data_IF_570474229775
#
_entry.id   IF_570474229775
#
_cell.length_a   1.000
_cell.length_b   1.000
_cell.length_c   1.000
_cell.angle_alpha   90.00
_cell.angle_beta   90.00
_cell.angle_gamma   90.00
#
_symmetry.space_group_name_H-M   'P 1'
#
loop_
_entity.id
_entity.type
_entity.pdbx_description
1 polymer ?
#
# COMPACT_ATOMS: atom_id res chain seq x y z
N UNK A 1 43.41 -3.41 -8.39
CA UNK A 1 42.83 -3.13 -7.06
C UNK A 1 41.13 -3.62 -7.42
N UNK A 2 41.01 -4.29 -6.02
CA UNK A 2 39.91 -4.96 -6.23
C UNK A 2 38.63 -3.70 -5.79
N UNK A 3 37.76 -3.53 -6.79
CA UNK A 3 36.72 -2.66 -6.50
C UNK A 3 35.80 -2.70 -4.81
N UNK A 4 36.50 -2.05 -3.79
CA UNK A 4 35.95 -1.90 -2.76
C UNK A 4 35.23 -1.20 -2.24
N UNK A 5 33.58 -1.22 -1.55
CA UNK A 5 32.70 -0.53 -1.63
C UNK A 5 33.02 0.41 -0.27
N UNK A 6 33.46 1.94 -0.61
CA UNK A 6 33.24 2.85 0.52
C UNK A 6 31.96 2.70 2.06
N UNK A 7 32.38 2.58 2.73
CA UNK A 7 31.59 2.39 4.16
C UNK A 7 32.34 3.42 4.97
N UNK A 8 31.37 3.58 6.00
CA UNK A 8 31.70 4.75 7.01
C UNK A 8 32.72 4.18 7.34
N UNK A 9 34.20 5.25 8.20
CA UNK A 9 35.06 4.90 9.15
C UNK A 9 36.17 4.38 7.79
N UNK A 10 36.02 4.87 6.21
CA UNK A 10 36.89 4.67 5.70
C UNK A 10 37.29 6.00 5.46
N UNK A 11 39.17 5.80 5.48
CA UNK A 11 40.08 6.97 5.54
C UNK A 11 40.62 7.38 3.73
N UNK A 12 40.09 8.51 3.19
CA UNK A 12 40.26 8.56 1.80
C UNK A 12 41.46 9.69 1.70
N UNK A 13 42.46 9.68 1.12
CA UNK A 13 43.28 11.44 1.06
C UNK A 13 42.88 11.66 -0.27
N UNK A 14 41.93 12.34 -0.49
CA UNK A 14 41.45 13.45 -1.36
C UNK A 14 41.81 14.51 -2.19
N UNK A 15 41.69 14.82 -3.24
CA UNK A 15 41.44 16.38 -3.89
C UNK A 15 40.04 16.38 -4.16
N UNK A 16 39.23 18.08 -3.46
CA UNK A 16 38.08 18.22 -3.67
C UNK A 16 38.19 19.50 -4.50
N UNK A 17 37.21 19.66 -5.05
CA UNK A 17 36.96 20.70 -6.04
C UNK A 17 35.48 21.17 -6.18
N UNK A 18 35.14 22.46 -5.86
CA UNK A 18 33.52 23.14 -5.61
C UNK A 18 33.25 23.49 -6.66
N UNK A 19 32.32 23.48 -7.59
CA UNK A 19 32.19 25.01 -8.99
C UNK A 19 30.53 25.14 -8.28
N UNK A 20 30.49 26.38 -8.91
CA UNK A 20 29.24 26.86 -9.05
C UNK A 20 28.64 27.05 -10.41
N UNK A 21 27.30 27.41 -10.96
CA UNK A 21 26.79 27.14 -12.16
C UNK A 21 27.54 27.52 -13.60
N UNK A 22 28.94 28.60 -12.60
CA UNK A 22 29.68 29.35 -13.88
C UNK A 22 31.29 28.44 -13.88
N UNK A 23 30.86 27.61 -13.41
CA UNK A 23 32.51 26.79 -13.34
C UNK A 23 33.12 27.43 -12.75
N UNK A 24 33.10 28.33 -11.74
CA UNK A 24 34.05 29.19 -11.02
C UNK A 24 34.81 28.44 -9.78
N UNK A 25 35.59 28.00 -10.10
CA UNK A 25 36.15 27.36 -8.46
C UNK A 25 36.17 28.07 -7.03
N UNK A 26 35.22 27.33 -6.01
CA UNK A 26 34.59 27.81 -5.31
C UNK A 26 36.06 27.73 -4.09
N UNK A 27 36.17 28.55 -2.87
CA UNK A 27 36.78 28.46 -1.67
C UNK A 27 36.46 27.11 -0.69
N UNK A 28 35.80 26.73 -1.44
CA UNK A 28 35.95 25.12 -0.75
C UNK A 28 36.86 24.15 -1.47
N UNK A 29 37.80 24.25 -2.54
CA UNK A 29 38.61 23.45 -2.70
C UNK A 29 39.56 23.03 -1.73
N UNK A 30 39.86 22.07 -1.57
CA UNK A 30 40.80 21.11 -0.85
C UNK A 30 41.89 20.16 -1.74
N UNK A 31 43.24 20.35 -1.27
CA UNK A 31 44.04 19.48 -2.04
C UNK A 31 45.09 18.26 -0.76
N UNK A 32 44.70 17.32 -1.11
CA UNK A 32 45.37 16.02 -0.31
C UNK A 32 45.15 16.08 1.20
N UNK A 33 43.06 16.17 0.90
CA UNK A 33 42.47 16.34 2.51
C UNK A 33 42.24 14.68 2.55
N UNK A 34 42.05 14.46 4.34
CA UNK A 34 41.66 13.45 4.55
C UNK A 34 41.12 13.33 4.61
N UNK A 35 39.74 12.89 3.94
CA UNK A 35 38.09 12.17 3.95
C UNK A 35 37.98 11.02 5.27
N UNK A 36 37.16 11.15 5.95
CA UNK A 36 36.51 10.30 6.92
C UNK A 36 35.47 9.88 6.79
N UNK A 37 34.79 9.12 6.04
CA UNK A 37 33.51 8.66 6.05
C UNK A 37 32.26 8.53 7.13
N UNK A 38 31.85 9.29 7.02
CA UNK A 38 30.41 9.37 8.06
C UNK A 38 30.76 10.29 9.16
N UNK A 39 31.86 10.76 9.13
CA UNK A 39 32.22 11.60 10.21
C UNK A 39 31.59 13.18 9.74
N UNK A 40 31.03 13.64 8.25
CA UNK A 40 31.17 14.62 7.86
C UNK A 40 32.18 16.00 7.81
N UNK A 41 33.46 15.45 8.12
CA UNK A 41 34.39 15.92 8.69
C UNK A 41 34.86 17.26 7.15
N UNK A 42 34.23 17.22 6.14
CA UNK A 42 34.42 18.34 5.00
C UNK A 42 33.16 19.08 4.71
N UNK A 43 31.98 18.68 4.43
CA UNK A 43 30.93 19.42 4.67
C UNK A 43 29.81 17.81 5.07
N UNK A 44 28.78 18.56 5.82
CA UNK A 44 27.60 17.61 6.97
C UNK A 44 26.60 17.28 5.34
N UNK A 45 26.49 16.31 5.40
CA UNK A 45 26.08 15.34 4.20
C UNK A 45 26.55 15.02 2.83
N UNK A 46 27.79 15.41 2.88
CA UNK A 46 29.21 15.20 1.42
C UNK A 46 29.52 13.62 1.49
N UNK A 47 29.81 13.00 2.69
CA UNK A 47 30.26 11.67 3.06
C UNK A 47 28.68 10.85 2.12
N UNK A 48 27.67 11.11 2.13
CA UNK A 48 26.37 10.51 2.06
C UNK A 48 26.53 10.06 0.29
N UNK A 49 27.28 10.83 -0.44
CA UNK A 49 27.34 10.76 -1.80
C UNK A 49 28.44 10.01 -2.62
N UNK A 50 29.64 9.50 -1.39
CA UNK A 50 30.80 8.26 -1.68
C UNK A 50 30.34 6.92 -0.92
N UNK A 51 30.01 7.12 0.40
CA UNK A 51 29.52 5.68 1.16
C UNK A 51 28.23 4.90 0.36
N UNK A 52 28.69 3.65 0.04
CA UNK A 52 28.13 2.74 -0.61
C UNK A 52 28.32 2.77 -2.70
N UNK A 53 29.63 3.32 -2.80
CA UNK A 53 29.59 3.76 -4.33
C UNK A 53 31.41 2.85 -4.19
N UNK A 54 31.71 2.08 -4.87
CA UNK A 54 33.17 1.86 -5.28
C UNK A 54 33.86 2.60 -5.15
N UNK A 55 34.98 2.11 -4.96
CA UNK A 55 36.40 2.74 -5.07
C UNK A 55 37.12 3.09 -6.53
N UNK A 56 36.32 4.71 -6.89
CA UNK A 56 37.03 4.65 -8.32
C UNK A 56 38.08 6.54 -7.80
N UNK A 57 38.82 6.54 -9.00
CA UNK A 57 39.43 7.40 -9.00
C UNK A 57 39.08 8.95 -8.80
N UNK A 58 37.88 8.95 -9.31
CA UNK A 58 37.31 10.38 -9.67
C UNK A 58 35.95 9.60 -9.09
N UNK A 59 35.01 11.12 -8.31
CA UNK A 59 33.38 10.72 -8.14
C UNK A 59 33.15 12.67 -8.43
N UNK A 60 31.86 12.82 -9.18
CA UNK A 60 31.02 14.01 -9.73
C UNK A 60 29.86 13.96 -9.30
N UNK A 61 29.56 15.25 -8.19
CA UNK A 61 28.10 14.85 -7.66
C UNK A 61 28.02 16.60 -7.58
N UNK A 62 26.30 16.76 -7.83
CA UNK A 62 25.96 17.94 -7.57
C UNK A 62 25.37 18.01 -6.01
N UNK A 63 25.31 18.72 -4.80
CA UNK A 63 25.15 18.82 -3.70
C UNK A 63 24.90 20.25 -3.09
N UNK A 64 23.72 20.83 -2.42
CA UNK A 64 23.37 21.83 -1.80
C UNK A 64 23.74 22.18 -0.32
N UNK A 65 24.30 23.15 -0.38
CA UNK A 65 25.37 23.10 0.53
C UNK A 65 24.63 23.87 1.70
N UNK A 66 24.72 23.18 3.07
CA UNK A 66 23.72 23.23 4.37
C UNK A 66 23.74 24.97 4.65
N UNK A 67 22.24 25.52 5.14
CA UNK A 67 22.02 26.68 5.34
C UNK A 67 22.73 27.41 6.50
N UNK A 68 23.77 26.35 7.55
CA UNK A 68 24.35 26.95 8.52
C UNK A 68 25.92 26.37 8.13
N UNK A 69 26.23 26.67 6.93
CA UNK A 69 27.52 27.37 6.47
C UNK A 69 27.89 28.43 6.81
N UNK A 70 29.38 28.71 6.67
CA UNK A 70 30.28 29.56 7.65
C UNK A 70 30.14 31.09 6.04
N UNK A 71 30.17 30.72 4.51
CA UNK A 71 30.10 31.72 4.06
C UNK A 71 28.41 32.12 3.37
N UNK A 72 28.31 33.02 3.72
CA UNK A 72 27.09 33.28 2.97
C UNK A 72 26.35 33.34 1.88
N UNK A 73 27.68 33.54 1.47
CA UNK A 73 27.37 33.51 -0.33
C UNK A 73 27.32 32.10 -0.94
N UNK A 74 27.39 31.08 0.18
CA UNK A 74 27.48 29.49 -0.29
C UNK A 74 26.33 28.96 0.31
N UNK A 75 25.90 29.75 1.11
CA UNK A 75 24.10 28.57 2.08
C UNK A 75 23.62 28.49 1.36
N UNK A 76 23.33 27.23 1.15
CA UNK A 76 22.00 26.91 0.59
C UNK A 76 22.24 26.96 -1.04
N UNK A 77 22.91 27.77 -1.63
CA UNK A 77 23.78 27.14 -3.52
C UNK A 77 23.55 25.73 -3.45
N UNK A 78 23.42 25.13 -4.93
CA UNK A 78 23.84 24.01 -5.34
C UNK A 78 24.80 24.20 -5.55
N UNK A 79 25.97 23.40 -5.66
CA UNK A 79 27.36 23.08 -6.23
C UNK A 79 27.68 21.80 -6.88
N UNK A 80 28.66 21.92 -7.68
CA UNK A 80 29.20 20.95 -8.15
C UNK A 80 30.49 20.02 -7.95
N UNK A 81 30.49 18.96 -7.13
CA UNK A 81 32.01 18.67 -6.52
C UNK A 81 32.47 17.61 -7.55
N UNK A 82 34.13 17.51 -7.61
CA UNK A 82 34.94 16.97 -8.19
C UNK A 82 35.66 16.19 -7.33
N UNK A 83 35.56 15.07 -6.93
CA UNK A 83 36.39 14.34 -5.95
C UNK A 83 37.50 13.29 -6.54
N UNK A 84 38.90 13.21 -6.75
CA UNK A 84 39.70 13.06 -7.17
C UNK A 84 40.29 11.73 -5.52
N UNK A 85 40.46 10.83 -6.07
CA UNK A 85 40.88 9.78 -5.15
C UNK A 85 42.31 9.38 -5.04
N UNK A 86 43.12 9.97 -4.40
CA UNK A 86 44.86 10.03 -4.21
C UNK A 86 45.77 8.76 -3.87
N UNK A 87 44.57 7.77 -2.71
CA UNK A 87 45.55 6.86 -1.74
C UNK A 87 44.63 5.94 -2.12
N UNK A 88 45.28 4.57 -1.72
CA UNK A 88 44.86 2.94 -1.32
C UNK A 88 44.19 3.50 -0.36
N UNK A 89 42.43 2.98 0.09
CA UNK A 89 41.83 2.84 1.19
C UNK A 89 42.49 2.70 2.75
N UNK A 90 42.52 3.65 3.55
CA UNK A 90 42.84 3.32 5.08
C UNK A 90 42.01 2.29 5.61
N UNK A 91 41.46 1.28 5.74
CA UNK A 91 40.63 0.94 6.64
C UNK A 91 41.19 1.18 8.35
N UNK A 92 40.53 1.57 9.22
CA UNK A 92 41.08 2.02 10.46
C UNK A 92 40.77 0.31 11.11
N UNK A 93 41.91 -0.09 11.04
CA UNK A 93 42.04 -1.74 11.56
C UNK A 93 41.63 -2.08 12.76
N UNK A 94 40.52 -1.63 13.45
CA UNK A 94 39.88 -1.90 14.60
C UNK A 94 38.47 -2.66 14.51
N UNK A 95 38.61 -2.75 13.10
CA UNK A 95 37.21 -3.51 13.34
C UNK A 95 37.63 -5.15 14.01
N UNK A 96 38.23 -5.66 14.58
CA UNK A 96 38.05 -6.89 15.38
C UNK A 96 36.82 -7.25 15.73
N UNK A 97 36.08 -7.20 14.59
CA UNK A 97 34.52 -7.89 14.60
C UNK A 97 34.54 -8.92 15.35
N UNK A 98 34.64 -9.43 16.34
CA UNK A 98 34.34 -10.87 17.01
C UNK A 98 33.97 -11.91 16.40
N UNK A 99 34.56 -12.92 15.64
CA UNK A 99 33.89 -13.90 14.71
C UNK A 99 32.45 -14.39 15.70
N UNK A 100 32.96 -14.39 17.29
CA UNK A 100 31.59 -14.46 17.64
C UNK A 100 29.95 -13.78 17.38
N UNK A 101 30.26 -13.00 17.07
CA UNK A 101 29.28 -10.94 16.94
C UNK A 101 29.00 -11.54 15.37
N UNK A 102 30.03 -12.09 14.51
CA UNK A 102 29.91 -12.65 12.99
C UNK A 102 28.78 -13.83 13.10
N UNK A 103 29.26 -14.81 14.12
CA UNK A 103 28.48 -15.80 13.65
C UNK A 103 26.88 -15.39 14.26
N UNK A 104 26.96 -14.94 15.52
CA UNK A 104 25.62 -14.16 16.21
C UNK A 104 24.80 -13.94 15.36
N UNK A 105 25.24 -12.73 14.46
CA UNK A 105 24.38 -12.00 13.79
C UNK A 105 23.84 -12.65 12.22
N UNK A 106 24.30 -13.45 12.20
CA UNK A 106 24.24 -14.94 10.56
C UNK A 106 23.77 -15.57 11.18
N UNK A 107 23.56 -16.24 12.25
CA UNK A 107 22.56 -16.93 12.88
C UNK A 107 21.16 -16.38 13.25
N UNK A 108 20.96 -15.00 13.60
CA UNK A 108 19.85 -14.06 13.55
C UNK A 108 19.57 -14.29 12.48
N UNK A 109 20.38 -13.33 11.34
CA UNK A 109 19.69 -13.08 10.05
C UNK A 109 19.42 -14.69 9.36
N UNK A 110 19.81 -15.93 9.60
CA UNK A 110 19.28 -17.11 8.86
C UNK A 110 17.53 -17.30 9.83
N UNK A 111 17.77 -17.15 11.04
CA UNK A 111 16.47 -17.02 11.83
C UNK A 111 14.79 -16.30 11.66
N UNK A 112 15.57 -15.07 11.01
CA UNK A 112 14.97 -13.89 10.72
C UNK A 112 14.38 -14.39 8.94
N UNK A 113 15.11 -14.30 8.42
CA UNK A 113 14.83 -15.30 6.94
C UNK A 113 13.72 -16.55 6.73
N UNK A 114 13.77 -17.14 7.67
CA UNK A 114 13.28 -18.51 8.03
C UNK A 114 11.90 -18.11 8.66
N UNK A 115 11.50 -17.26 9.62
CA UNK A 115 10.10 -16.77 10.10
C UNK A 115 9.69 -15.87 9.13
N UNK A 116 10.48 -14.86 8.29
CA UNK A 116 9.74 -14.58 6.82
C UNK A 116 9.10 -15.10 6.16
N UNK A 117 10.05 -16.17 5.41
CA UNK A 117 8.91 -17.55 4.53
C UNK A 117 8.15 -17.79 5.30
N UNK A 118 8.15 -18.31 6.29
CA UNK A 118 6.93 -18.81 7.12
C UNK A 118 5.78 -18.07 7.29
N UNK A 119 5.78 -16.72 7.78
CA UNK A 119 4.53 -15.59 7.78
C UNK A 119 4.26 -15.36 6.39
N UNK A 120 4.82 -15.38 5.26
CA UNK A 120 4.87 -15.62 3.87
C UNK A 120 3.67 -16.73 3.10
N UNK A 121 3.86 -17.52 3.50
CA UNK A 121 3.32 -18.72 3.72
C UNK A 121 2.13 -18.95 4.31
N UNK A 122 1.90 -18.49 5.77
CA UNK A 122 0.72 -18.54 6.47
C UNK A 122 -0.14 -17.46 5.64
N UNK A 123 0.29 -16.34 4.92
CA UNK A 123 -0.33 -15.00 4.75
C UNK A 123 -1.16 -16.05 3.05
N UNK A 124 -0.61 -16.48 2.86
CA UNK A 124 -1.10 -17.18 1.21
C UNK A 124 -2.00 -17.50 1.43
N UNK A 125 -1.83 -19.01 2.41
CA UNK A 125 -2.60 -19.46 2.99
C UNK A 125 -3.96 -18.91 3.56
N UNK A 126 -3.84 -17.86 4.27
CA UNK A 126 -5.30 -16.86 4.56
C UNK A 126 -5.84 -16.11 3.47
N UNK A 127 -5.18 -16.02 2.75
CA UNK A 127 -5.86 -15.28 1.84
C UNK A 127 -6.56 -16.09 0.89
N UNK A 128 -6.18 -17.60 0.50
CA UNK A 128 -6.57 -18.47 -0.36
C UNK A 128 -7.96 -18.70 0.55
N UNK A 129 -8.23 -18.76 1.78
CA UNK A 129 -9.27 -19.40 2.49
C UNK A 129 -10.17 -18.27 3.22
N UNK A 130 -9.68 -17.05 2.54
CA UNK A 130 -10.77 -15.47 2.43
C UNK A 130 -11.56 -16.11 1.16
N UNK A 131 -10.68 -16.19 0.44
CA UNK A 131 -11.49 -16.26 -1.12
C UNK A 131 -12.44 -17.05 -0.86
N UNK A 132 -12.29 -18.35 -0.46
CA UNK A 132 -13.23 -19.35 -0.50
C UNK A 132 -14.71 -19.28 0.64
N UNK A 133 -14.10 -18.72 1.86
CA UNK A 133 -15.36 -18.00 2.18
C UNK A 133 -16.47 -16.85 1.68
N UNK A 134 -15.73 -16.49 0.94
CA UNK A 134 -16.30 -15.02 0.32
C UNK A 134 -17.01 -15.65 -0.91
N UNK A 135 -16.76 -16.73 -1.63
CA UNK A 135 -17.22 -17.33 -2.63
C UNK A 135 -17.94 -18.40 -2.06
N UNK A 136 -17.83 -19.53 -1.00
CA UNK A 136 -18.97 -19.57 -0.11
C UNK A 136 -20.21 -19.01 -0.23
N UNK A 137 -20.20 -18.25 0.72
CA UNK A 137 -21.08 -16.67 1.00
C UNK A 137 -21.99 -16.65 -0.24
N UNK A 138 -21.06 -16.32 -1.37
CA UNK A 138 -21.70 -15.53 -2.52
C UNK A 138 -23.05 -16.19 -3.27
N UNK A 139 -22.23 -17.58 -2.85
CA UNK A 139 -23.18 -18.71 -3.23
C UNK A 139 -24.22 -19.18 -2.94
N UNK A 140 -24.05 -19.22 -1.47
CA UNK A 140 -25.25 -19.10 -0.05
C UNK A 140 -25.95 -18.29 -0.68
N UNK A 141 -26.06 -16.84 -0.75
CA UNK A 141 -26.77 -15.91 -1.10
C UNK A 141 -27.65 -15.80 -1.95
N UNK A 142 -26.97 -16.55 -3.23
CA UNK A 142 -27.51 -16.94 -4.55
C UNK A 142 -28.54 -17.78 -4.33
N UNK A 143 -28.17 -18.75 -3.93
CA UNK A 143 -29.22 -19.91 -3.15
C UNK A 143 -30.73 -19.20 -2.79
N UNK A 144 -30.38 -18.66 -1.31
CA UNK A 144 -31.24 -17.69 -0.84
C UNK A 144 -31.98 -17.06 -1.51
N UNK A 145 -31.51 -15.79 -2.10
CA UNK A 145 -32.21 -15.49 -3.30
C UNK A 145 -33.39 -15.87 -4.21
N UNK A 146 -32.81 -16.77 -4.36
CA UNK A 146 -33.81 -18.22 -6.06
C UNK A 146 -34.91 -18.30 -4.82
N UNK A 147 -34.69 -19.60 -3.51
CA UNK A 147 -35.81 -19.48 -3.01
C UNK A 147 -36.59 -18.78 -2.52
N UNK A 148 -35.79 -17.15 -1.88
CA UNK A 148 -37.38 -16.28 -1.49
C UNK A 148 -37.76 -16.01 -3.05
N UNK A 149 -37.38 -15.64 -4.08
CA UNK A 149 -37.95 -15.09 -4.93
C UNK A 149 -39.11 -15.93 -5.71
N UNK A 150 -38.89 -18.06 -5.42
CA UNK A 150 -39.40 -18.95 -5.72
C UNK A 150 -41.00 -18.64 -4.56
N UNK A 151 -40.69 -18.66 -3.47
CA UNK A 151 -41.88 -18.64 -2.48
C UNK A 151 -42.69 -17.42 -2.84
N UNK A 152 -41.93 -16.25 -3.16
CA UNK A 152 -42.74 -15.29 -3.40
C UNK A 152 -43.85 -15.08 -4.30
N UNK A 153 -43.15 -15.80 -5.38
CA UNK A 153 -43.76 -16.21 -6.77
C UNK A 153 -45.13 -17.07 -6.35
N UNK A 154 -44.99 -18.08 -5.65
CA UNK A 154 -45.68 -19.14 -5.35
C UNK A 154 -46.99 -18.14 -4.57
N UNK A 155 -46.79 -17.30 -3.36
CA UNK A 155 -47.74 -16.52 -2.89
C UNK A 155 -48.37 -15.95 -3.72
N UNK A 156 -47.73 -15.23 -4.37
CA UNK A 156 -48.63 -14.21 -5.57
C UNK A 156 -49.44 -15.12 -6.27
N UNK A 157 -49.33 -16.06 -6.83
CA UNK A 157 -49.77 -17.08 -7.11
C UNK A 157 -51.25 -17.18 -6.80
N UNK A 158 -50.89 -17.70 -5.46
CA UNK A 158 -52.14 -18.30 -4.84
C UNK A 158 -52.82 -17.20 -4.27
N UNK A 159 -52.81 -15.72 -3.95
CA UNK A 159 -53.30 -14.84 -3.77
C UNK A 159 -54.21 -14.30 -5.41
N UNK A 160 -53.47 -14.72 -6.28
CA UNK A 160 -54.05 -14.00 -7.58
C UNK A 160 -55.53 -15.09 -8.02
N UNK A 161 -54.72 -16.60 -7.48
CA UNK A 161 -56.09 -17.79 -7.78
C UNK A 161 -57.21 -17.32 -7.18
N UNK A 162 -57.03 -16.74 -5.50
CA UNK A 162 -57.90 -16.47 -4.79
C UNK A 162 -58.82 -15.48 -4.80
N UNK A 163 -58.44 -14.12 -5.13
CA UNK A 163 -58.90 -13.16 -6.09
C UNK A 163 -59.93 -13.20 -7.24
N UNK A 164 -59.12 -14.38 -8.03
CA UNK A 164 -59.77 -14.72 -9.54
C UNK A 164 -61.22 -15.57 -8.94
N UNK A 165 -60.83 -16.26 -8.30
CA UNK A 165 -62.20 -17.23 -7.58
C UNK A 165 -63.38 -16.47 -6.96
N UNK A 166 -62.65 -15.20 -5.72
CA UNK A 166 -63.79 -14.24 -5.64
C UNK A 166 -64.50 -13.45 -6.44
N UNK A 167 -63.80 -13.62 -6.96
CA UNK A 167 -64.24 -12.70 -8.46
C UNK A 167 -65.43 -13.29 -9.10
N UNK A 168 -65.07 -14.58 -9.60
CA UNK A 168 -65.78 -15.63 -10.19
C UNK A 168 -67.33 -15.94 -9.45
N UNK A 169 -67.20 -15.75 -7.50
CA UNK A 169 -68.07 -16.16 -6.97
C UNK A 169 -68.98 -14.58 -7.30
N UNK A 170 -68.28 -13.47 -7.04
CA UNK A 170 -69.14 -12.34 -6.78
C UNK A 170 -70.24 -12.05 -8.46
N UNK A 171 -69.49 -12.78 -9.42
CA UNK A 171 -70.29 -12.65 -10.69
C UNK A 171 -71.66 -13.47 -11.11
N UNK A 172 -71.37 -14.23 -10.00
CA UNK A 172 -72.40 -15.53 -9.98
C UNK A 172 -73.51 -15.62 -9.25
N UNK A 173 -73.27 -14.84 -7.44
CA UNK A 173 -74.05 -14.71 -6.26
C UNK A 173 -74.42 -13.28 -6.15
N UNK A 174 -73.65 -12.44 -6.90
CA UNK A 174 -73.74 -10.75 -6.43
C UNK A 174 -75.11 -10.82 -7.29
N UNK A 175 -76.19 -10.68 -8.04
CA UNK A 175 -77.28 -10.83 -8.89
C UNK A 175 -77.82 -11.02 -7.63
N UNK A 176 -77.88 -12.56 -7.18
CA UNK A 176 -78.41 -12.85 -6.36
C UNK A 176 -79.13 -12.32 -4.90
N UNK A 177 -78.02 -11.94 -4.07
CA UNK A 177 -77.94 -11.25 -3.28
C UNK A 177 -78.13 -9.96 -3.63
N UNK A 178 -78.57 -9.01 -4.77
CA UNK A 178 -78.97 -8.01 -4.95
C UNK A 178 -80.27 -8.61 -5.18
N UNK A 179 -80.69 -8.97 -6.06
CA UNK A 179 -82.08 -9.54 -5.99
C UNK A 179 -82.68 -9.84 -4.47
N UNK A 180 -82.20 -10.65 -3.87
CA UNK A 180 -82.69 -10.93 -2.28
C UNK A 180 -83.06 -9.49 -1.25
N UNK A 181 -81.86 -9.00 -1.77
CA UNK A 181 -81.91 -7.39 -0.83
C UNK A 181 -83.58 -6.88 -1.50
N UNK A 182 -83.54 -6.73 -2.85
CA UNK A 182 -84.61 -5.74 -3.49
C UNK A 182 -85.97 -6.83 -3.54
N UNK A 183 -86.12 -8.08 -3.53
CA UNK A 183 -86.87 -8.68 -3.58
C UNK A 183 -88.45 -8.31 -2.37
N UNK A 184 -87.70 -8.08 -1.07
CA UNK A 184 -88.45 -7.44 0.09
C UNK A 184 -89.48 -6.15 -0.21
N UNK A 185 -88.71 -5.42 -0.50
CA UNK A 185 -89.11 -4.16 -1.15
C UNK A 185 -89.80 -4.01 -2.35
N UNK A 186 -89.58 -5.18 -3.43
CA UNK A 186 -90.86 -4.91 -4.38
C UNK A 186 -92.01 -5.78 -3.90
N UNK A 187 -91.93 -6.61 -3.26
CA UNK A 187 -93.45 -7.39 -2.71
C UNK A 187 -93.82 -6.43 -1.37
N UNK A 188 -93.04 -5.56 -0.67
CA UNK A 188 -94.40 -4.76 0.15
C UNK A 188 -94.78 -3.67 -0.79
N UNK A 189 -94.30 -2.85 -2.18
CA UNK A 189 -95.03 -2.46 -2.96
C UNK A 189 -96.10 -2.74 -3.60
N UNK A 190 -95.88 -4.33 -4.14
CA UNK A 190 -97.01 -4.96 -4.81
C UNK A 190 -98.35 -5.02 -3.57
N UNK A 191 -98.02 -5.47 -2.42
CA UNK A 191 -98.60 -5.58 -1.04
C UNK A 191 -99.79 -4.50 -0.84
N UNK A 192 -98.86 -3.01 -1.02
CA UNK A 192 -99.08 -1.89 -0.71
C UNK A 192 -100.67 -0.78 -2.11
N UNK A 193 -100.41 -1.93 -3.30
CA UNK A 193 -100.94 -1.62 -4.61
C UNK A 193 -102.49 -2.54 -4.40
N UNK A 194 -102.18 -3.46 -3.79
CA UNK A 194 -103.14 -4.44 -3.66
C UNK A 194 -104.60 -4.02 -2.58
#
# INVERSE_FOLDING_TARGET
MKNKILVKNNELTVDISAFDDKDEVLSLQRKNFNLILGKDSFLRGFDANLIGQKSLPLYEFSMVIPSDFKDEKLRGKTLDFKVHNKAKIKVNSETNLDKEKIKSLEKELANQKEKNALLLLDNVKLKSEKEKIIKDFKDEIKTFENRAREKIAEKLNLEKQLLENKFEDFKKYGSQKIFESIMPIIQNLLVAIE
#
